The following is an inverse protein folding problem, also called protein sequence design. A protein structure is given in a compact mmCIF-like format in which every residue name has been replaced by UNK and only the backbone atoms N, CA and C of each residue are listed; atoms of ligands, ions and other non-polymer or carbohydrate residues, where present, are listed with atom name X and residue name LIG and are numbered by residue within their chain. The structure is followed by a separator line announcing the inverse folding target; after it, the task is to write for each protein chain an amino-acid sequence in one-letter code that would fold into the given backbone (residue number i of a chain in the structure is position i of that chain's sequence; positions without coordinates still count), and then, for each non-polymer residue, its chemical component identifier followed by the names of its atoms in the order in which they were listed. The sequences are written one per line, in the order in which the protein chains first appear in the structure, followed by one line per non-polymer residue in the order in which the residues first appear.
data_IF_720896067792
#
_entry.id   IF_720896067792
#
_cell.length_a   1.000
_cell.length_b   1.000
_cell.length_c   1.000
_cell.angle_alpha   90.00
_cell.angle_beta   90.00
_cell.angle_gamma   90.00
#
_symmetry.space_group_name_H-M   'P 1'
#
loop_
_entity.id
_entity.type
_entity.pdbx_description
1 polymer ?
#
# COMPACT_ATOMS: atom_id res chain seq x y z
N UNK A 1 -32.63 6.06 -13.14
CA UNK A 1 -31.42 6.17 -13.02
C UNK A 1 -30.61 4.83 -12.26
N UNK A 2 -30.16 3.56 -12.52
CA UNK A 2 -29.88 3.09 -11.38
C UNK A 2 -28.10 3.35 -10.68
N UNK A 3 -28.06 3.52 -8.96
CA UNK A 3 -27.10 3.97 -9.10
C UNK A 3 -25.73 2.57 -9.31
N UNK A 4 -24.45 3.35 -9.80
CA UNK A 4 -23.79 2.37 -9.83
C UNK A 4 -22.98 1.65 -8.81
N UNK A 5 -22.95 0.72 -8.55
CA UNK A 5 -21.95 0.03 -7.37
C UNK A 5 -20.65 0.82 -7.08
N UNK A 6 -20.35 0.72 -5.84
CA UNK A 6 -18.93 0.71 -5.48
C UNK A 6 -18.05 -0.38 -5.66
N UNK A 7 -17.14 0.30 -6.00
CA UNK A 7 -16.19 -0.87 -6.23
C UNK A 7 -16.20 -1.58 -5.23
N UNK A 8 -15.83 -1.85 -4.26
CA UNK A 8 -15.95 -2.82 -2.84
C UNK A 8 -16.97 -3.31 -2.81
N UNK A 9 -18.60 -3.08 -3.26
CA UNK A 9 -19.53 -3.50 -3.38
C UNK A 9 -19.65 -4.62 -4.69
N UNK A 10 -19.42 -4.09 -5.86
CA UNK A 10 -19.24 -5.39 -6.74
C UNK A 10 -17.72 -5.85 -6.55
N UNK A 11 -16.96 -6.11 -5.91
CA UNK A 11 -15.73 -6.85 -5.69
C UNK A 11 -16.59 -7.84 -4.53
N UNK A 12 -17.43 -7.65 -3.42
CA UNK A 12 -17.88 -8.60 -2.59
C UNK A 12 -18.83 -9.54 -3.47
N UNK A 13 -19.51 -8.88 -4.74
CA UNK A 13 -20.44 -9.50 -5.21
C UNK A 13 -20.09 -10.99 -6.10
N UNK A 14 -19.09 -9.99 -6.92
CA UNK A 14 -17.91 -10.78 -8.00
C UNK A 14 -17.17 -12.30 -7.40
N UNK A 15 -16.86 -11.92 -6.09
CA UNK A 15 -15.97 -12.61 -5.19
C UNK A 15 -17.00 -13.75 -4.33
N UNK A 16 -18.13 -13.50 -3.77
CA UNK A 16 -19.20 -14.68 -3.48
C UNK A 16 -19.49 -15.25 -4.63
N UNK A 17 -19.75 -14.93 -5.90
CA UNK A 17 -20.03 -15.78 -6.92
C UNK A 17 -18.75 -16.48 -7.24
N UNK A 18 -17.83 -16.41 -7.37
CA UNK A 18 -16.73 -17.32 -6.89
C UNK A 18 -16.59 -18.00 -6.34
N UNK A 19 -16.57 -17.83 -4.68
CA UNK A 19 -16.49 -18.91 -4.21
C UNK A 19 -18.11 -19.53 -3.67
N UNK A 20 -19.07 -19.05 -4.38
CA UNK A 20 -20.01 -20.19 -4.22
C UNK A 20 -20.47 -20.98 -5.36
N UNK A 21 -19.78 -21.01 -6.74
CA UNK A 21 -19.23 -21.39 -7.51
C UNK A 21 -18.40 -22.52 -7.56
N UNK A 22 -17.24 -22.30 -6.60
CA UNK A 22 -16.27 -23.35 -6.21
C UNK A 22 -16.43 -24.01 -4.92
N UNK A 23 -18.05 -23.85 -4.26
CA UNK A 23 -18.40 -24.69 -3.07
C UNK A 23 -17.15 -23.80 -1.72
N UNK A 24 -16.77 -22.66 -2.15
CA UNK A 24 -15.68 -22.05 -1.01
C UNK A 24 -14.03 -22.78 -1.30
N UNK A 25 -13.85 -23.71 -1.95
CA UNK A 25 -12.75 -24.05 -2.40
C UNK A 25 -11.60 -23.42 -3.31
N UNK A 26 -10.57 -22.76 -2.97
CA UNK A 26 -9.59 -22.31 -4.41
C UNK A 26 -8.96 -22.91 -4.80
N UNK A 27 -8.99 -24.64 -3.98
CA UNK A 27 -8.30 -25.77 -4.84
C UNK A 27 -9.28 -26.37 -6.09
N UNK A 28 -10.37 -26.29 -6.00
CA UNK A 28 -11.53 -26.53 -7.05
C UNK A 28 -11.58 -25.68 -8.26
N UNK A 29 -11.15 -24.46 -7.73
CA UNK A 29 -10.84 -23.65 -8.78
C UNK A 29 -9.52 -23.71 -9.80
N UNK A 30 -8.70 -24.38 -9.27
CA UNK A 30 -7.36 -24.39 -9.99
C UNK A 30 -7.68 -25.88 -10.36
N UNK A 31 -8.10 -26.91 -10.00
CA UNK A 31 -8.46 -28.18 -10.71
C UNK A 31 -9.22 -28.54 -11.80
N UNK A 32 -10.43 -26.92 -11.84
CA UNK A 32 -11.44 -27.94 -13.00
C UNK A 32 -11.57 -26.53 -13.67
N UNK A 33 -11.18 -25.33 -13.87
CA UNK A 33 -11.15 -24.02 -14.55
C UNK A 33 -11.08 -24.62 -15.85
N UNK A 34 -10.58 -25.76 -16.24
CA UNK A 34 -10.27 -25.86 -17.87
C UNK A 34 -11.86 -26.97 -18.29
N UNK A 35 -12.14 -27.42 -17.14
CA UNK A 35 -13.44 -28.45 -17.52
C UNK A 35 -14.60 -27.36 -17.37
N UNK A 36 -14.27 -26.25 -16.53
CA UNK A 36 -15.73 -25.45 -16.50
C UNK A 36 -15.74 -24.13 -16.53
N UNK A 37 -15.67 -23.42 -17.52
CA UNK A 37 -15.23 -22.20 -18.62
C UNK A 37 -15.96 -21.30 -17.79
N UNK A 38 -17.02 -21.12 -16.93
CA UNK A 38 -17.57 -20.24 -15.61
C UNK A 38 -16.56 -19.98 -15.01
N UNK A 39 -15.86 -20.80 -14.50
CA UNK A 39 -15.06 -20.67 -13.30
C UNK A 39 -13.43 -19.28 -13.67
N UNK A 40 -13.10 -19.59 -14.99
CA UNK A 40 -12.15 -18.79 -15.39
C UNK A 40 -13.30 -17.02 -15.51
N UNK A 41 -13.79 -17.13 -16.27
CA UNK A 41 -15.28 -16.11 -16.20
C UNK A 41 -15.08 -15.17 -15.19
N UNK A 42 -15.68 -15.81 -13.95
CA UNK A 42 -15.88 -15.34 -12.69
C UNK A 42 -13.97 -14.83 -12.32
N UNK A 43 -13.43 -16.02 -12.28
CA UNK A 43 -11.98 -15.75 -11.77
C UNK A 43 -11.57 -14.23 -12.33
N UNK A 44 -11.63 -14.10 -13.56
CA UNK A 44 -11.81 -12.62 -14.08
C UNK A 44 -11.93 -11.77 -13.91
N UNK A 45 -13.67 -11.96 -13.39
CA UNK A 45 -14.27 -10.78 -13.21
C UNK A 45 -13.62 -10.45 -11.66
N UNK A 46 -13.24 -11.14 -10.86
CA UNK A 46 -12.82 -11.02 -9.22
C UNK A 46 -11.56 -10.00 -9.66
N UNK A 47 -10.31 -10.85 -10.32
CA UNK A 47 -9.22 -10.06 -10.88
C UNK A 47 -9.23 -8.58 -11.87
N UNK A 48 -9.86 -8.49 -12.05
CA UNK A 48 -10.05 -7.10 -12.98
C UNK A 48 -10.50 -5.99 -12.13
N UNK A 49 -11.61 -6.57 -10.89
CA UNK A 49 -12.25 -5.38 -9.74
C UNK A 49 -10.83 -5.41 -8.85
N UNK A 50 -10.45 -6.45 -7.81
CA UNK A 50 -9.47 -6.21 -7.14
C UNK A 50 -7.95 -5.34 -7.72
N UNK A 51 -7.80 -5.78 -9.67
CA UNK A 51 -6.48 -4.36 -9.98
C UNK A 51 -7.70 -3.32 -9.82
N UNK A 52 -8.30 -2.99 -10.00
CA UNK A 52 -9.28 -1.66 -9.90
C UNK A 52 -8.54 -0.98 -8.49
N UNK A 53 -9.36 -2.12 -7.69
CA UNK A 53 -9.03 -1.23 -6.01
C UNK A 53 -7.55 -1.33 -5.44
N UNK A 54 -6.72 -2.61 -6.39
CA UNK A 54 -5.26 -2.47 -5.99
C UNK A 54 -4.90 -0.87 -6.27
N UNK A 55 -4.98 -0.89 -8.05
CA UNK A 55 -4.76 0.72 -8.49
C UNK A 55 -5.46 2.26 -7.22
N UNK A 56 -6.20 1.94 -6.99
CA UNK A 56 -6.76 2.91 -6.27
C UNK A 56 -5.81 2.66 -5.38
N UNK A 57 -5.43 1.84 -4.53
CA UNK A 57 -4.98 1.97 -3.08
C UNK A 57 -2.92 2.35 -3.76
N UNK A 58 -2.89 2.49 -4.49
CA UNK A 58 -1.49 3.25 -5.31
C UNK A 58 -1.60 4.56 -5.23
N UNK A 59 -2.92 5.62 -5.73
CA UNK A 59 -2.61 6.88 -5.03
C UNK A 59 -3.39 7.56 -3.93
N UNK A 60 -4.15 6.36 -3.38
CA UNK A 60 -3.99 6.82 -1.80
C UNK A 60 -4.21 5.65 -0.91
N UNK A 61 -3.60 5.71 0.62
CA UNK A 61 -3.53 4.54 1.23
C UNK A 61 -4.96 4.51 2.36
N UNK A 62 -5.57 5.53 2.38
CA UNK A 62 -7.18 5.37 3.46
C UNK A 62 -8.02 5.35 2.69
N UNK A 63 -9.15 4.43 3.09
CA UNK A 63 -10.03 4.03 2.25
C UNK A 63 -11.34 4.22 3.11
N UNK A 64 -11.90 5.05 3.32
CA UNK A 64 -13.12 5.47 4.12
C UNK A 64 -14.05 4.64 3.72
N UNK A 65 -15.34 4.92 4.70
CA UNK A 65 -17.25 4.02 4.28
C UNK A 65 -16.91 2.52 3.86
N UNK A 66 -16.27 1.88 4.19
CA UNK A 66 -15.94 0.54 4.04
C UNK A 66 -17.17 -0.22 4.66
N UNK A 67 -17.43 -1.40 4.43
CA UNK A 67 -18.25 -2.21 5.20
C UNK A 67 -17.19 -3.73 5.23
N UNK A 68 -17.66 -4.04 6.92
CA UNK A 68 -16.68 -4.98 7.44
C UNK A 68 -16.75 -6.36 7.11
N UNK A 69 -17.47 -6.74 6.14
CA UNK A 69 -17.87 -8.00 5.21
C UNK A 69 -16.89 -7.47 4.12
N UNK A 70 -16.84 -6.70 3.30
CA UNK A 70 -15.62 -6.21 1.91
C UNK A 70 -14.29 -6.29 2.77
N UNK A 71 -13.77 -5.71 3.93
CA UNK A 71 -12.93 -5.87 4.66
C UNK A 71 -12.09 -7.49 4.43
N UNK A 72 -12.97 -8.69 5.26
CA UNK A 72 -13.28 -9.97 5.88
C UNK A 72 -13.08 -10.71 4.18
N UNK A 73 -13.72 -10.12 3.33
CA UNK A 73 -13.59 -11.10 1.58
C UNK A 73 -12.22 -10.54 0.98
N UNK A 74 -12.20 -9.50 1.40
CA UNK A 74 -10.24 -8.46 0.75
C UNK A 74 -9.71 -9.75 1.80
N UNK A 75 -9.51 -9.63 2.69
CA UNK A 75 -9.04 -10.91 3.74
C UNK A 75 -8.53 -12.18 2.78
N UNK A 76 -9.57 -12.28 3.04
CA UNK A 76 -9.95 -14.14 2.57
C UNK A 76 -9.17 -14.18 1.13
N UNK A 77 -9.75 -13.34 -0.06
CA UNK A 77 -8.81 -12.92 -0.91
C UNK A 77 -7.23 -13.21 -1.15
N UNK A 78 -7.04 -11.95 -0.49
CA UNK A 78 -5.56 -12.02 -0.54
C UNK A 78 -4.82 -13.18 -0.03
N UNK A 79 -5.36 -13.66 1.10
CA UNK A 79 -4.50 -14.85 1.93
C UNK A 79 -4.91 -16.20 1.28
N UNK A 80 -5.82 -16.24 0.66
CA UNK A 80 -6.55 -17.63 0.30
C UNK A 80 -6.88 -17.73 -0.98
N UNK A 81 -7.37 -17.22 -1.80
CA UNK A 81 -7.45 -17.02 -3.26
C UNK A 81 -6.61 -16.18 -4.29
N UNK A 82 -6.12 -15.12 -3.97
CA UNK A 82 -5.40 -14.57 -5.12
C UNK A 82 -4.26 -15.42 -5.89
N UNK A 83 -3.64 -16.51 -5.28
CA UNK A 83 -2.59 -17.18 -5.83
C UNK A 83 -3.33 -17.81 -6.83
N UNK A 84 -4.60 -18.53 -6.37
CA UNK A 84 -5.28 -19.38 -7.73
C UNK A 84 -5.76 -18.86 -8.31
N UNK A 85 -6.47 -17.68 -8.13
CA UNK A 85 -7.54 -16.28 -9.12
C UNK A 85 -5.69 -16.02 -10.37
N UNK A 86 -5.40 -15.57 -9.76
CA UNK A 86 -4.34 -15.32 -10.27
C UNK A 86 -3.59 -16.38 -11.51
N UNK A 87 -3.57 -17.27 -10.98
CA UNK A 87 -3.11 -18.66 -12.15
C UNK A 87 -4.17 -18.84 -13.26
N UNK A 88 -5.54 -19.29 -12.55
CA UNK A 88 -6.38 -19.21 -13.70
C UNK A 88 -6.73 -18.09 -15.01
N UNK A 89 -6.59 -16.79 -14.39
CA UNK A 89 -6.56 -15.60 -14.94
C UNK A 89 -5.25 -16.02 -16.51
N UNK A 90 -3.89 -16.31 -15.77
CA UNK A 90 -3.39 -16.19 -16.34
C UNK A 90 -2.63 -17.50 -17.73
N UNK A 91 -3.22 -18.32 -17.13
CA UNK A 91 -3.68 -19.66 -17.88
C UNK A 91 -4.72 -19.51 -18.97
N UNK A 92 -5.54 -18.96 -19.06
CA UNK A 92 -6.67 -18.97 -19.49
C UNK A 92 -5.60 -17.64 -21.01
N UNK A 93 -5.45 -16.50 -20.01
CA UNK A 93 -4.64 -15.62 -21.27
C UNK A 93 -3.57 -16.24 -22.15
N UNK A 94 -2.69 -16.89 -21.58
CA UNK A 94 -1.73 -17.70 -22.51
C UNK A 94 -1.79 -18.95 -23.20
N UNK A 95 -3.14 -19.40 -22.59
CA UNK A 95 -3.51 -20.41 -23.57
C UNK A 95 -4.48 -19.78 -24.56
N UNK A 96 -4.85 -18.86 -24.93
CA UNK A 96 -5.46 -17.98 -25.81
C UNK A 96 -4.89 -16.67 -26.97
N UNK A 97 -3.37 -17.27 -26.32
CA UNK A 97 -2.13 -16.55 -26.78
C UNK A 97 -1.18 -18.12 -27.66
N UNK A 98 -1.83 -19.65 -27.54
CA UNK A 98 -1.31 -20.59 -27.68
C UNK A 98 -0.07 -20.73 -26.91
N UNK A 99 -0.08 -20.37 -26.02
CA UNK A 99 1.36 -20.86 -25.38
C UNK A 99 0.99 -21.81 -24.02
N UNK A 100 2.22 -22.67 -23.74
CA UNK A 100 2.07 -23.74 -22.82
C UNK A 100 2.09 -23.04 -21.70
N UNK A 101 0.90 -23.90 -20.88
CA UNK A 101 0.73 -23.08 -19.55
C UNK A 101 1.50 -24.41 -18.47
N UNK A 102 2.19 -24.22 -17.66
CA UNK A 102 2.93 -24.69 -16.23
C UNK A 102 1.55 -25.16 -15.66
N UNK A 103 1.71 -25.88 -14.64
CA UNK A 103 0.74 -26.57 -13.49
C UNK A 103 0.87 -25.45 -12.43
N UNK A 104 0.24 -25.32 -11.88
CA UNK A 104 0.08 -24.03 -10.52
C UNK A 104 1.16 -24.80 -9.65
N UNK A 105 1.31 -25.94 -9.34
CA UNK A 105 2.74 -26.29 -8.46
C UNK A 105 4.02 -25.71 -9.07
N UNK A 106 3.92 -25.83 -10.21
CA UNK A 106 5.39 -24.59 -11.22
C UNK A 106 4.83 -23.71 -10.77
N UNK A 107 4.24 -22.69 -11.02
CA UNK A 107 3.98 -21.33 -10.75
C UNK A 107 4.25 -21.11 -8.91
N UNK A 108 3.73 -21.95 -8.44
CA UNK A 108 4.13 -21.70 -7.37
C UNK A 108 5.69 -21.79 -6.48
N UNK A 109 6.20 -22.62 -7.33
CA UNK A 109 7.62 -22.98 -6.91
C UNK A 109 8.56 -21.86 -7.86
N UNK A 110 7.85 -21.47 -8.72
CA UNK A 110 8.77 -20.21 -9.42
C UNK A 110 8.62 -18.71 -8.92
N UNK A 111 7.74 -18.52 -7.64
CA UNK A 111 7.36 -17.50 -6.63
C UNK A 111 6.34 -16.80 -7.12
N UNK A 112 4.99 -17.81 -7.89
CA UNK A 112 4.40 -17.02 -8.17
C UNK A 112 4.43 -16.27 -9.79
N UNK A 113 3.57 -16.09 -10.55
CA UNK A 113 3.79 -15.05 -11.61
C UNK A 113 3.54 -13.63 -10.78
N UNK A 114 4.35 -12.62 -10.82
CA UNK A 114 4.01 -11.36 -10.10
C UNK A 114 3.67 -10.48 -11.10
N UNK A 115 2.57 -10.69 -11.95
CA UNK A 115 1.85 -9.28 -13.01
C UNK A 115 2.22 -8.10 -12.39
N UNK A 116 1.77 -7.77 -11.08
CA UNK A 116 1.53 -6.39 -10.59
C UNK A 116 2.69 -6.23 -10.19
N UNK A 117 4.08 -6.65 -10.06
CA UNK A 117 5.69 -6.09 -10.47
C UNK A 117 5.52 -4.89 -10.50
N UNK A 118 6.18 -3.97 -10.59
CA UNK A 118 6.58 -2.72 -10.80
C UNK A 118 7.56 -2.33 -11.47
N UNK A 119 7.58 -1.98 -13.06
CA UNK A 119 8.58 -2.13 -14.03
C UNK A 119 8.70 -0.12 -14.09
N UNK A 120 10.04 -0.23 -14.72
CA UNK A 120 10.77 1.05 -15.40
C UNK A 120 9.50 1.13 -16.63
N UNK A 121 9.30 2.27 -16.67
CA UNK A 121 8.04 2.57 -18.00
C UNK A 121 9.40 2.35 -19.22
N UNK A 122 8.59 1.85 -20.62
CA UNK A 122 9.70 1.48 -21.35
C UNK A 122 8.82 2.87 -22.36
N UNK A 123 10.23 3.41 -22.28
CA UNK A 123 9.82 4.95 -23.72
C UNK A 123 9.99 4.52 -25.07
N UNK A 124 9.42 3.36 -25.51
CA UNK A 124 9.55 2.58 -26.51
C UNK A 124 7.82 2.11 -26.51
N UNK A 125 7.74 2.48 -25.96
CA UNK A 125 6.26 1.98 -25.71
C UNK A 125 5.45 2.92 -24.98
N UNK A 126 5.45 3.52 -24.15
CA UNK A 126 4.80 4.05 -23.19
C UNK A 126 5.31 5.77 -23.22
N UNK A 127 4.20 6.59 -23.21
CA UNK A 127 4.17 8.36 -23.55
C UNK A 127 3.76 8.61 -21.71
N UNK A 128 3.43 7.92 -21.11
CA UNK A 128 3.19 8.81 -19.82
C UNK A 128 3.53 7.66 -18.31
N UNK A 129 4.02 7.77 -16.97
CA UNK A 129 4.05 7.68 -16.29
C UNK A 129 2.32 7.15 -15.49
N UNK A 130 2.54 6.40 -15.20
CA UNK A 130 1.53 5.28 -14.55
C UNK A 130 2.10 4.63 -12.78
N UNK A 131 1.66 5.11 -11.73
CA UNK A 131 2.10 4.71 -10.86
C UNK A 131 1.60 3.32 -9.94
N UNK A 132 0.43 2.85 -10.73
CA UNK A 132 -0.08 1.64 -11.22
C UNK A 132 1.04 0.52 -11.68
N UNK A 133 1.88 0.90 -12.18
CA UNK A 133 2.06 -0.89 -13.31
C UNK A 133 3.71 0.17 -13.04
N UNK A 134 4.19 1.33 -13.11
CA UNK A 134 5.71 1.95 -13.34
C UNK A 134 5.88 1.75 -11.63
N UNK A 135 7.64 1.52 -11.45
CA UNK A 135 8.56 1.82 -10.45
C UNK A 135 9.35 3.18 -10.96
N UNK A 136 8.33 4.04 -9.63
CA UNK A 136 9.29 5.78 -10.42
C UNK A 136 10.25 5.81 -9.41
N UNK A 137 11.06 4.67 -9.13
CA UNK A 137 12.25 5.35 -8.40
C UNK A 137 12.99 4.91 -9.77
N UNK A 138 13.02 3.75 -10.69
CA UNK A 138 13.81 3.29 -11.69
C UNK A 138 12.78 4.26 -12.74
N UNK A 139 12.33 4.72 -12.83
CA UNK A 139 11.88 5.87 -13.95
C UNK A 139 12.32 6.93 -13.42
N UNK A 140 12.68 7.54 -12.43
CA UNK A 140 13.74 8.59 -12.19
C UNK A 140 14.78 8.33 -12.28
N UNK A 141 15.08 6.97 -12.20
CA UNK A 141 17.22 6.99 -12.28
C UNK A 141 16.93 7.13 -13.73
N UNK A 142 16.21 6.48 -14.80
CA UNK A 142 16.63 6.30 -16.42
C UNK A 142 16.57 7.78 -16.45
N UNK A 143 15.12 9.02 -16.34
CA UNK A 143 15.27 10.13 -16.40
C UNK A 143 16.84 10.87 -16.36
N UNK A 144 17.17 10.80 -14.79
CA UNK A 144 18.69 10.86 -14.58
C UNK A 144 20.01 10.45 -15.73
N UNK A 145 20.11 9.53 -15.74
CA UNK A 145 20.23 8.90 -17.05
C UNK A 145 20.59 9.33 -18.60
N UNK A 146 18.87 9.17 -18.58
CA UNK A 146 18.86 10.27 -20.31
C UNK A 146 18.86 11.43 -20.49
N UNK A 147 18.97 12.17 -19.26
CA UNK A 147 19.20 13.93 -18.98
C UNK A 147 20.18 13.76 -19.04
N UNK A 148 21.75 12.96 -18.62
CA UNK A 148 22.93 13.06 -18.90
C UNK A 148 23.72 13.07 -20.21
N UNK A 149 23.25 11.90 -20.81
CA UNK A 149 23.19 11.14 -22.10
C UNK A 149 23.21 12.74 -23.41
N UNK A 150 21.46 13.11 -23.27
CA UNK A 150 20.93 13.75 -24.00
C UNK A 150 21.86 15.41 -23.57
N UNK A 151 22.77 16.03 -22.40
CA UNK A 151 22.98 17.03 -22.30
C UNK A 151 24.40 16.89 -23.17
N UNK A 152 25.46 15.42 -23.12
CA UNK A 152 26.15 15.05 -24.00
C UNK A 152 26.13 15.27 -25.69
N UNK A 153 24.97 14.63 -25.70
CA UNK A 153 24.95 14.62 -27.19
C UNK A 153 25.12 16.58 -27.61
N UNK A 154 24.06 17.25 -27.17
CA UNK A 154 24.12 18.54 -27.08
C UNK A 154 24.95 19.29 -27.78
N UNK A 155 26.14 19.10 -26.38
CA UNK A 155 27.22 19.61 -26.23
C UNK A 155 28.31 19.18 -28.25
N UNK A 156 28.20 18.01 -28.04
CA UNK A 156 28.71 17.74 -29.52
C UNK A 156 28.34 18.16 -30.73
N UNK A 157 27.15 19.18 -30.63
CA UNK A 157 27.08 19.69 -32.13
C UNK A 157 27.29 20.89 -32.38
N UNK A 158 28.48 21.89 -31.38
CA UNK A 158 29.21 23.21 -31.79
C UNK A 158 27.71 24.15 -32.49
N UNK A 159 26.82 24.65 -31.47
CA UNK A 159 25.65 24.76 -31.54
C UNK A 159 25.31 25.82 -30.42
N UNK A 160 25.02 27.00 -30.66
CA UNK A 160 24.81 27.86 -29.34
C UNK A 160 23.45 27.88 -28.45
N UNK A 161 22.31 27.28 -29.64
CA UNK A 161 21.25 26.91 -28.73
C UNK A 161 21.31 25.33 -28.49
N UNK A 162 22.13 24.84 -28.71
CA UNK A 162 22.36 22.85 -28.20
C UNK A 162 22.76 23.17 -26.65
N UNK A 163 24.02 24.19 -26.99
CA UNK A 163 24.69 24.82 -25.81
C UNK A 163 23.74 25.16 -24.66
N UNK A 164 22.85 25.56 -24.90
CA UNK A 164 21.77 26.47 -24.07
C UNK A 164 20.87 25.64 -23.52
N UNK A 165 20.70 24.16 -24.25
CA UNK A 165 19.61 22.86 -24.07
C UNK A 165 20.85 21.94 -23.01
N UNK A 166 21.98 21.69 -23.37
CA UNK A 166 22.84 21.31 -22.70
C UNK A 166 22.94 21.28 -21.34
N UNK A 167 23.38 22.89 -20.93
CA UNK A 167 22.99 23.36 -19.57
C UNK A 167 22.15 23.52 -18.74
N UNK A 168 20.71 23.45 -19.49
CA UNK A 168 19.48 23.39 -18.68
C UNK A 168 19.33 21.90 -18.36
N UNK A 169 19.64 21.03 -18.96
CA UNK A 169 19.51 19.63 -18.54
C UNK A 169 20.84 19.12 -17.52
N UNK A 170 21.92 19.89 -17.37
CA UNK A 170 22.95 20.00 -16.64
C UNK A 170 22.49 20.59 -14.94
N UNK A 171 22.17 21.66 -15.01
CA UNK A 171 21.23 22.54 -14.20
C UNK A 171 20.13 21.94 -13.30
N UNK A 172 19.22 21.26 -14.19
CA UNK A 172 18.30 20.71 -13.44
C UNK A 172 18.54 19.57 -12.76
N UNK A 173 19.65 18.35 -13.76
CA UNK A 173 20.47 16.95 -12.72
C UNK A 173 21.26 17.41 -11.87
N UNK A 174 21.86 18.52 -11.61
CA UNK A 174 22.68 19.04 -10.00
C UNK A 174 21.64 19.48 -9.05
N UNK A 175 20.53 20.03 -9.43
CA UNK A 175 19.59 20.53 -8.44
C UNK A 175 18.78 19.20 -7.90
N UNK A 176 18.44 18.15 -8.76
CA UNK A 176 17.97 16.80 -8.04
C UNK A 176 19.47 16.05 -7.37
N UNK A 177 20.27 16.35 -7.88
CA UNK A 177 21.50 15.70 -7.18
C UNK A 177 21.68 16.28 -5.58
N UNK A 178 21.68 17.54 -5.54
CA UNK A 178 21.09 18.41 -4.38
C UNK A 178 20.50 18.13 -3.58
N UNK A 179 19.08 17.95 -4.17
CA UNK A 179 18.09 17.33 -2.96
C UNK A 179 18.08 15.98 -2.70
N UNK A 180 18.94 14.75 -3.24
CA UNK A 180 19.08 13.44 -2.78
C UNK A 180 20.40 13.92 -1.74
N UNK A 181 21.42 14.40 -2.00
CA UNK A 181 23.08 14.38 -1.65
C UNK A 181 22.59 15.40 -0.47
N UNK A 182 22.02 16.57 -0.56
CA UNK A 182 22.62 17.94 0.44
C UNK A 182 21.31 17.69 1.42
N UNK A 183 19.68 18.37 0.75
CA UNK A 183 18.83 17.61 1.46
C UNK A 183 18.49 16.58 2.05
N UNK A 184 18.77 15.54 1.30
CA UNK A 184 18.78 14.00 2.25
C UNK A 184 17.16 13.79 1.97
N UNK A 185 16.32 14.00 0.55
CA UNK A 185 15.22 13.51 0.11
C UNK A 185 15.84 12.47 -1.26
N UNK A 186 15.16 11.26 -0.37
CA UNK A 186 15.67 9.96 -1.71
C UNK A 186 14.34 9.78 -2.23
N UNK A 187 14.59 9.86 -3.46
CA UNK A 187 13.09 10.15 -4.32
C UNK A 187 13.05 8.64 -4.55
N UNK A 188 13.76 7.38 -4.99
CA UNK A 188 13.94 5.93 -5.10
C UNK A 188 13.35 5.52 -3.82
N UNK A 189 13.65 5.76 -2.62
CA UNK A 189 13.32 5.08 -1.48
C UNK A 189 11.74 5.94 -1.30
N UNK A 190 11.40 6.90 -1.65
CA UNK A 190 10.17 7.47 -1.23
C UNK A 190 8.77 6.66 -2.15
N UNK A 191 9.54 6.40 -3.22
CA UNK A 191 8.71 5.41 -4.39
C UNK A 191 8.18 3.75 -3.36
N UNK A 192 9.71 3.12 -3.08
CA UNK A 192 9.82 1.80 -2.11
C UNK A 192 8.90 2.48 -1.08
N UNK A 193 9.25 3.14 -0.39
CA UNK A 193 8.45 3.35 0.88
C UNK A 193 7.00 3.87 0.48
N UNK A 194 6.30 4.18 -0.24
CA UNK A 194 4.88 4.81 -0.70
C UNK A 194 4.31 2.99 -0.97
N UNK A 195 5.16 2.28 -1.89
CA UNK A 195 4.38 1.00 -2.36
C UNK A 195 4.86 0.12 -0.93
N UNK A 196 5.68 0.17 0.07
CA UNK A 196 5.59 -0.66 1.32
C UNK A 196 4.04 -0.09 2.31
N UNK A 197 3.65 1.07 2.48
CA UNK A 197 2.37 1.43 2.82
C UNK A 197 1.75 0.62 3.17
N UNK A 198 0.93 -0.36 3.90
CA UNK A 198 0.11 -0.93 3.60
C UNK A 198 -1.40 0.10 3.37
N UNK A 199 -2.28 -0.27 2.30
CA UNK A 199 -3.49 0.58 2.46
C UNK A 199 -4.69 0.01 3.61
N UNK A 200 -5.35 1.01 4.07
CA UNK A 200 -6.14 0.92 5.41
C UNK A 200 -7.51 1.01 4.85
N UNK A 201 -8.38 -0.09 5.19
CA UNK A 201 -9.71 0.19 4.96
C UNK A 201 -10.63 0.27 5.77
N UNK A 202 -11.14 1.19 6.23
CA UNK A 202 -11.90 2.28 7.28
C UNK A 202 -13.34 2.22 7.59
N UNK A 203 -13.50 1.11 8.31
CA UNK A 203 -15.02 0.48 8.48
C UNK A 203 -16.04 1.81 8.70
N UNK A 204 -17.30 1.36 8.05
CA UNK A 204 -18.48 2.81 8.10
C UNK A 204 -18.42 2.97 9.63
N UNK A 205 -18.50 2.26 10.38
CA UNK A 205 -18.83 3.21 12.02
C UNK A 205 -17.70 3.55 12.54
N UNK A 206 -16.39 3.16 12.33
CA UNK A 206 -15.22 3.98 12.44
C UNK A 206 -15.19 5.28 11.70
N UNK A 207 -14.96 5.30 10.15
CA UNK A 207 -15.48 6.40 9.75
C UNK A 207 -16.66 7.19 9.47
N UNK A 208 -17.99 7.21 10.54
CA UNK A 208 -18.67 7.90 10.69
C UNK A 208 -18.30 8.87 12.08
N UNK A 209 -17.51 8.44 12.67
CA UNK A 209 -17.07 9.55 14.03
C UNK A 209 -15.74 10.62 13.62
N UNK A 210 -15.10 10.15 12.33
CA UNK A 210 -14.03 11.52 11.92
C UNK A 210 -14.04 12.19 10.50
N UNK A 211 -14.89 13.21 11.00
CA UNK A 211 -15.13 13.75 9.56
C UNK A 211 -13.57 13.56 8.56
N UNK A 212 -14.28 13.40 7.27
CA UNK A 212 -13.33 13.03 6.38
C UNK A 212 -12.15 14.36 6.12
N UNK A 213 -13.17 15.29 6.46
CA UNK A 213 -12.37 16.79 5.94
C UNK A 213 -11.63 17.23 7.31
N UNK A 214 -12.20 17.16 8.20
CA UNK A 214 -12.04 17.49 9.45
C UNK A 214 -10.13 17.05 9.94
N UNK A 215 -9.77 18.61 10.36
CA UNK A 215 -8.08 18.85 10.95
C UNK A 215 -8.20 17.66 11.85
N UNK A 216 -6.68 17.06 11.73
CA UNK A 216 -6.84 16.52 13.20
C UNK A 216 -7.21 15.04 13.43
N UNK A 217 -8.34 14.62 12.48
CA UNK A 217 -8.95 13.60 11.75
C UNK A 217 -8.21 12.27 11.98
N UNK A 218 -8.60 11.30 11.93
CA UNK A 218 -7.57 9.74 11.54
C UNK A 218 -7.15 9.68 10.38
N UNK A 219 -7.99 10.30 9.41
CA UNK A 219 -7.48 10.45 8.05
C UNK A 219 -5.92 11.52 7.84
N UNK A 220 -6.18 12.80 8.28
CA UNK A 220 -5.77 13.66 8.30
C UNK A 220 -3.86 13.26 9.20
N UNK A 221 -4.25 12.48 10.05
CA UNK A 221 -3.20 12.04 10.99
C UNK A 221 -2.51 10.91 10.08
N UNK A 222 -3.26 10.02 9.67
CA UNK A 222 -2.58 8.71 9.10
C UNK A 222 -1.65 9.68 7.70
N UNK A 223 -2.52 10.07 6.77
CA UNK A 223 -1.68 11.11 6.03
C UNK A 223 -0.41 11.66 6.07
N UNK A 224 -0.50 12.69 7.03
CA UNK A 224 0.26 13.22 7.82
C UNK A 224 1.65 12.06 7.80
N UNK A 225 1.65 11.06 8.51
CA UNK A 225 2.09 9.97 9.29
C UNK A 225 3.20 8.83 8.07
N UNK A 226 2.11 9.12 6.74
CA UNK A 226 2.07 8.37 5.55
C UNK A 226 3.54 9.38 5.24
N UNK A 227 3.40 10.88 4.59
CA UNK A 227 4.09 11.81 4.27
C UNK A 227 5.65 11.99 5.12
N UNK A 228 5.46 12.14 6.38
CA UNK A 228 6.44 11.93 6.87
C UNK A 228 7.34 10.74 6.91
N UNK A 229 6.58 9.94 6.33
CA UNK A 229 7.76 8.55 6.24
C UNK A 229 8.20 8.53 5.06
N UNK A 230 7.62 8.69 3.89
CA UNK A 230 8.11 8.80 2.59
C UNK A 230 9.27 10.14 2.78
N UNK A 231 9.35 10.97 3.00
CA UNK A 231 10.19 12.23 3.11
C UNK A 231 11.49 11.80 3.91
N UNK A 232 11.07 11.08 4.73
CA UNK A 232 12.43 10.43 5.28
C UNK A 232 12.46 10.86 7.09
N UNK A 233 11.38 11.12 7.52
CA UNK A 233 11.42 11.98 8.61
C UNK A 233 10.67 10.86 9.44
N UNK A 234 11.42 9.64 10.10
CA UNK A 234 10.56 8.49 11.00
C UNK A 234 10.48 8.95 12.37
N UNK A 235 11.19 9.40 13.05
CA UNK A 235 10.23 10.58 14.23
C UNK A 235 9.22 11.16 14.11
N UNK A 236 8.91 11.67 13.27
CA UNK A 236 7.64 12.70 12.96
C UNK A 236 6.29 11.32 12.86
N UNK A 237 6.89 10.61 11.80
CA UNK A 237 6.12 9.39 11.66
C UNK A 237 5.49 8.71 12.82
N UNK A 238 6.09 8.21 13.44
CA UNK A 238 6.26 7.39 14.71
C UNK A 238 5.30 8.32 15.46
N UNK A 239 5.52 9.52 15.80
CA UNK A 239 4.60 10.61 16.80
C UNK A 239 3.43 10.46 16.09
N UNK A 240 3.03 10.19 14.93
CA UNK A 240 1.56 10.70 14.44
C UNK A 240 1.03 8.96 14.37
N UNK A 241 1.54 7.95 14.13
CA UNK A 241 1.21 6.75 14.54
C UNK A 241 0.72 6.46 15.82
N UNK A 242 1.57 7.22 17.07
CA UNK A 242 1.40 6.61 18.32
C UNK A 242 -0.02 7.99 18.68
N UNK A 243 0.15 8.70 18.13
CA UNK A 243 -1.04 9.59 18.11
C UNK A 243 -2.45 8.96 17.91
N UNK A 244 -1.90 8.16 16.68
CA UNK A 244 -3.22 7.32 15.97
C UNK A 244 -3.73 6.37 16.46
N UNK A 245 -2.63 5.43 17.12
CA UNK A 245 -3.38 4.56 17.79
C UNK A 245 -3.80 4.57 19.16
N UNK A 246 -3.35 5.71 20.12
CA UNK A 246 -3.90 6.57 20.98
C UNK A 246 -5.64 7.02 21.08
N UNK A 247 -5.73 7.75 19.73
CA UNK A 247 -6.60 8.04 19.37
C UNK A 247 -8.26 6.95 18.83
N UNK A 248 -7.40 5.86 18.42
CA UNK A 248 -8.07 4.82 17.62
C UNK A 248 -8.29 3.66 19.13
N UNK A 249 -7.78 3.84 20.40
CA UNK A 249 -7.96 2.99 21.08
C UNK A 249 -8.83 3.71 22.41
N UNK A 250 -8.62 5.39 22.47
CA UNK A 250 -9.88 5.94 23.02
C UNK A 250 -11.01 5.75 22.31
N UNK A 251 -11.36 6.64 21.32
CA UNK A 251 -12.49 6.48 20.74
C UNK A 251 -13.58 5.57 19.89
N UNK A 252 -12.63 4.41 19.39
CA UNK A 252 -13.85 2.97 19.33
C UNK A 252 -13.20 1.91 19.60
N UNK A 253 -12.36 1.78 21.06
CA UNK A 253 -12.40 0.90 21.76
C UNK A 253 -12.65 1.06 23.36
N UNK A 254 -12.02 1.86 23.95
CA UNK A 254 -12.67 2.52 25.23
C UNK A 254 -14.13 3.96 25.55
N UNK A 255 -14.94 3.70 25.08
CA UNK A 255 -15.47 4.85 25.24
C UNK A 255 -16.28 4.98 26.36
N UNK A 256 -16.34 6.23 26.36
CA UNK A 256 -16.47 6.82 27.87
C UNK A 256 -15.95 7.06 28.61
N UNK A 257 -16.16 7.37 30.25
CA UNK A 257 -14.96 7.35 30.82
C UNK A 257 -13.53 6.94 30.65
N UNK A 258 -13.72 5.39 30.56
CA UNK A 258 -12.77 4.58 30.56
C UNK A 258 -11.38 5.37 29.50
N UNK A 259 -12.08 6.26 28.27
CA UNK A 259 -11.18 6.49 27.38
C UNK A 259 -10.99 8.14 27.88
N UNK A 260 -11.46 8.86 28.83
CA UNK A 260 -11.16 9.96 29.00
C UNK A 260 -10.42 10.12 30.30
N UNK A 261 -9.05 9.38 30.46
CA UNK A 261 -8.36 9.83 31.45
C UNK A 261 -7.13 8.64 31.04
N UNK A 262 -5.67 8.61 31.91
CA UNK A 262 -4.71 7.92 32.02
C UNK A 262 -3.54 8.24 30.71
N UNK A 263 -2.67 7.74 31.11
CA UNK A 263 -1.31 7.65 29.65
C UNK A 263 -2.25 6.74 28.52
N UNK A 264 -1.03 6.73 27.79
CA UNK A 264 -1.62 5.54 26.66
C UNK A 264 -1.28 4.14 27.02
N UNK A 265 0.10 4.05 28.19
CA UNK A 265 -0.06 2.20 28.98
C UNK A 265 -1.46 2.01 29.37
N UNK A 266 -2.03 3.03 30.24
CA UNK A 266 -3.33 2.52 30.75
C UNK A 266 -4.52 2.57 29.71
N UNK A 267 -4.36 3.06 28.72
CA UNK A 267 -5.04 3.04 27.54
C UNK A 267 -5.26 1.38 26.62
N UNK A 268 -3.72 1.21 26.55
CA UNK A 268 -3.08 0.04 26.32
C UNK A 268 -3.96 -1.69 26.82
N UNK A 269 -3.83 -1.27 28.49
CA UNK A 269 -3.96 -2.29 29.12
C UNK A 269 -5.58 -2.63 29.45
N UNK A 270 -6.62 -1.09 29.06
CA UNK A 270 -7.58 -1.31 29.55
C UNK A 270 -8.65 -1.78 28.33
N UNK A 271 -7.83 -1.31 27.05
CA UNK A 271 -8.06 -2.09 25.74
C UNK A 271 -8.33 -3.94 25.53
N UNK A 272 -6.94 -4.25 26.30
CA UNK A 272 -6.68 -5.41 26.21
C UNK A 272 -7.28 -6.21 27.30
N UNK A 273 -7.72 -5.63 28.48
CA UNK A 273 -8.74 -6.45 29.49
C UNK A 273 -10.38 -6.70 28.59
N UNK A 274 -10.54 -5.71 27.97
CA UNK A 274 -11.82 -5.84 27.16
C UNK A 274 -11.84 -6.66 26.13
N UNK A 275 -10.90 -6.89 25.26
CA UNK A 275 -10.95 -7.41 23.88
C UNK A 275 -9.41 -8.37 23.83
N UNK A 276 -9.93 -9.75 23.93
CA UNK A 276 -9.16 -10.76 23.46
C UNK A 276 -7.87 -10.91 22.76
N UNK A 277 -8.43 -10.03 21.65
CA UNK A 277 -7.36 -10.16 20.22
C UNK A 277 -6.12 -9.17 20.55
N UNK A 278 -6.87 -8.36 21.54
CA UNK A 278 -5.58 -6.59 21.20
C UNK A 278 -4.38 -7.74 22.36
N UNK A 279 -3.26 -7.56 21.99
CA UNK A 279 -1.99 -7.92 22.58
C UNK A 279 -1.33 -6.69 23.06
N UNK A 280 -1.65 -6.73 24.59
CA UNK A 280 -0.84 -5.50 25.20
C UNK A 280 0.25 -5.70 25.15
N UNK A 281 1.28 -6.89 25.36
CA UNK A 281 2.67 -7.21 25.36
C UNK A 281 3.44 -6.73 24.03
N UNK A 282 2.21 -6.65 22.85
CA UNK A 282 2.90 -6.65 21.24
C UNK A 282 2.49 -4.54 21.29
N UNK A 283 1.40 -4.11 22.20
CA UNK A 283 1.13 -2.93 22.10
C UNK A 283 2.05 -1.37 22.69
N UNK A 284 2.61 -2.60 24.05
CA UNK A 284 3.45 -1.82 24.66
C UNK A 284 5.27 -1.57 24.40
N UNK A 285 5.79 -2.74 23.62
CA UNK A 285 6.75 -2.88 22.73
C UNK A 285 6.34 -1.80 21.65
N UNK A 286 5.38 -1.94 20.86
CA UNK A 286 5.25 -0.24 19.88
C UNK A 286 5.73 0.83 20.66
N UNK A 287 5.05 1.12 21.96
CA UNK A 287 5.06 2.44 22.56
C UNK A 287 6.25 2.75 22.85
N UNK A 288 6.96 1.80 23.40
CA UNK A 288 8.19 1.93 24.15
C UNK A 288 9.61 2.02 22.93
N UNK A 289 9.34 0.90 21.58
CA UNK A 289 10.00 1.87 20.61
C UNK A 289 9.70 3.24 20.15
N UNK A 290 8.47 3.38 19.82
CA UNK A 290 8.27 4.69 19.59
C UNK A 290 9.03 6.01 20.49
N UNK A 291 8.39 5.69 22.19
CA UNK A 291 9.63 6.61 22.91
C UNK A 291 10.89 6.47 22.22
N UNK A 292 11.89 5.23 22.12
CA UNK A 292 13.30 5.13 21.93
C UNK A 292 13.57 5.93 20.66
N UNK A 293 12.66 5.75 19.48
CA UNK A 293 13.02 6.89 18.55
C UNK A 293 12.84 8.12 18.96
N UNK A 294 11.90 8.50 19.33
CA UNK A 294 12.07 10.30 19.47
C UNK A 294 13.00 10.57 20.84
N UNK A 295 13.17 10.02 21.61
CA UNK A 295 14.18 10.54 22.59
C UNK A 295 15.62 10.25 21.88
N UNK A 296 15.83 9.31 21.28
CA UNK A 296 17.28 8.61 21.10
C UNK A 296 17.71 9.42 19.48
N UNK A 297 16.42 10.57 18.81
CA UNK A 297 16.58 10.91 17.80
C UNK A 297 18.13 11.50 17.22
N UNK A 298 18.18 12.55 18.03
CA UNK A 298 18.93 13.61 17.98
C UNK A 298 21.02 12.96 18.32
N UNK A 299 20.72 11.32 18.39
CA UNK A 299 22.08 10.93 18.50
C UNK A 299 22.35 9.52 17.46
N UNK A 300 21.71 10.03 16.82
CA UNK A 300 21.25 9.01 15.66
C UNK A 300 21.67 9.79 13.96
N UNK A 301 22.80 10.26 13.48
CA UNK A 301 22.78 10.90 12.44
C UNK A 301 22.64 10.37 11.10
N UNK A 302 22.34 9.10 11.03
CA UNK A 302 21.35 8.66 9.90
C UNK A 302 20.26 7.45 10.23
N UNK A 303 19.07 7.47 9.45
CA UNK A 303 18.34 6.83 9.36
C UNK A 303 18.51 5.40 9.60
N UNK A 304 18.29 4.57 10.83
CA UNK A 304 18.73 3.37 10.40
C UNK A 304 17.40 2.51 9.57
N UNK A 305 17.89 1.27 9.38
CA UNK A 305 16.94 0.27 8.60
C UNK A 305 16.05 -0.18 9.68
N UNK A 306 16.41 -0.24 10.86
CA UNK A 306 15.30 -0.50 11.87
C UNK A 306 14.33 0.37 12.27
N UNK A 307 14.95 1.82 11.72
CA UNK A 307 13.86 2.66 12.10
C UNK A 307 12.64 2.75 11.18
N UNK A 308 13.25 2.32 10.08
CA UNK A 308 11.65 2.22 8.62
C UNK A 308 10.70 1.04 8.89
N UNK A 309 11.38 -0.70 9.48
CA UNK A 309 11.03 -1.61 9.48
C UNK A 309 10.12 -1.33 11.00
N UNK A 310 10.32 -0.31 12.02
CA UNK A 310 9.90 0.17 13.27
C UNK A 310 8.10 0.80 12.32
N UNK A 311 8.71 1.91 11.89
CA UNK A 311 7.86 2.42 11.14
C UNK A 311 6.66 2.04 10.31
N UNK A 312 7.09 0.94 9.29
CA UNK A 312 6.39 0.08 8.77
C UNK A 312 5.43 -1.04 9.70
N UNK A 313 5.61 -1.56 10.77
CA UNK A 313 4.96 -1.92 11.83
C UNK A 313 4.11 -1.28 12.26
N UNK A 314 4.28 -0.38 12.71
CA UNK A 314 3.49 0.41 13.55
C UNK A 314 2.04 0.68 12.42
N UNK A 315 2.57 1.24 11.09
CA UNK A 315 1.15 0.65 10.11
C UNK A 315 0.76 0.04 9.75
N UNK A 316 1.26 -1.32 10.06
CA UNK A 316 0.39 -2.46 9.57
C UNK A 316 -0.90 -2.85 11.07
N UNK A 317 -0.01 -2.27 11.98
CA UNK A 317 -0.87 -2.70 13.80
C UNK A 317 -1.97 -1.39 13.35
N UNK A 318 -1.18 -0.80 13.19
CA UNK A 318 -3.03 0.66 12.97
C UNK A 318 -3.76 0.38 11.71
N UNK A 319 -3.40 -0.41 10.70
CA UNK A 319 -4.23 -0.59 10.15
C UNK A 319 -5.12 -2.14 10.74
N UNK A 320 -4.31 -3.09 11.73
CA UNK A 320 -5.26 -3.85 11.94
C UNK A 320 -6.40 -3.71 13.05
N UNK A 321 -5.74 -2.58 13.53
CA UNK A 321 -6.67 -1.66 15.30
C UNK A 321 -7.95 -1.04 14.43
N UNK A 322 -7.75 -0.19 13.46
CA UNK A 322 -8.55 0.66 12.67
C UNK A 322 -9.25 -0.51 11.91
N UNK A 323 -9.29 -1.50 11.27
CA UNK A 323 -9.93 -2.33 10.68
C UNK A 323 -10.88 -3.44 11.46
N UNK A 324 -10.60 -3.73 12.58
CA UNK A 324 -11.14 -4.47 13.63
C UNK A 324 -11.92 -3.81 15.11
N UNK A 325 -11.44 -2.67 14.59
CA UNK A 325 -12.57 -1.48 15.32
C UNK A 325 -14.07 -1.99 15.79
N UNK A 326 -14.67 -2.33 17.26
CA UNK A 326 -15.91 -2.85 17.24
C UNK A 326 -16.70 -2.04 17.12
N UNK A 327 -17.71 -2.40 16.16
CA UNK A 327 -19.38 -1.89 16.40
C UNK A 327 -19.70 -1.97 17.76
N UNK A 328 -19.76 -0.38 18.29
CA UNK A 328 -20.29 -0.13 19.33
C UNK A 328 -21.65 0.69 19.32
#
# INVERSE_FOLDING_TARGET
MMQKLRLSEQFRIAFEQLKTACDGSPKKLVTFFGDVPEFGRLASKVDNIASQIERVQRYRKTHAQISNEFIQDWKDYLYKWRKEIDYVVSAELLASLDFEVGTFEDVQKDGGVNFRSLSAPDPDFEDEFRPETHDGGAAFSGFMLESRDAAEYFRNKDDALFDAKANALDIGRQVLEYFENTIGIDINRAFEGWNRIPAVFVPSHVSDRHGLTEKGSLYDLFDEAVRAYIVGAPAAAVAMCRALLEMVLRDHYLRGPDGQGGDLHGVINLAAARYDFINASKLHQLRTNANDLLHNYSAQSVRSLDDEKTVLTFFRDLKFYIEKAPVT
#
